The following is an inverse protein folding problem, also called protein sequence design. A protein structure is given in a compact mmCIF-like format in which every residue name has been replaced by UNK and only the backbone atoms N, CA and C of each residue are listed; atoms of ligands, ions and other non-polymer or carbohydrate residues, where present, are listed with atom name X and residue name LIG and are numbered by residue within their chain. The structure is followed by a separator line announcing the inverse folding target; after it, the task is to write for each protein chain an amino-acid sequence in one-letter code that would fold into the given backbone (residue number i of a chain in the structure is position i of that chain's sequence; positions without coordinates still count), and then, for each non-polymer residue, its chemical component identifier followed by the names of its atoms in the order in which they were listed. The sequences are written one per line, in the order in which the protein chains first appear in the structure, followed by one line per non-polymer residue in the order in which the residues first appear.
data_IF_354645162832
#
_entry.id   IF_354645162832
#
_cell.length_a   1.000
_cell.length_b   1.000
_cell.length_c   1.000
_cell.angle_alpha   90.00
_cell.angle_beta   90.00
_cell.angle_gamma   90.00
#
_symmetry.space_group_name_H-M   'P 1'
#
loop_
_entity.id
_entity.type
_entity.pdbx_description
1 polymer ?
#
# COMPACT_ATOMS: atom_id res chain seq x y z
N UNK A 1 23.77 19.28 15.31
CA UNK A 1 22.51 19.63 13.52
C UNK A 1 22.57 17.94 13.13
N UNK A 2 21.14 17.40 12.69
CA UNK A 2 21.01 16.68 11.91
C UNK A 2 21.87 16.86 10.49
N UNK A 3 22.76 15.95 10.07
CA UNK A 3 23.10 16.01 8.86
C UNK A 3 22.32 14.89 7.68
N UNK A 4 22.04 15.30 6.56
CA UNK A 4 21.48 15.22 5.82
C UNK A 4 22.06 15.06 4.29
N UNK A 5 22.60 13.73 4.41
CA UNK A 5 23.84 13.33 3.43
C UNK A 5 22.95 13.09 1.96
N UNK A 6 22.88 13.66 0.76
CA UNK A 6 21.80 13.59 -0.26
C UNK A 6 21.78 12.57 -0.68
N UNK A 7 21.18 11.51 -1.66
CA UNK A 7 20.87 10.70 -2.27
C UNK A 7 20.14 10.64 -3.42
N UNK A 8 20.32 9.68 -4.41
CA UNK A 8 19.61 9.64 -5.91
C UNK A 8 18.70 8.52 -5.25
N UNK A 9 17.01 9.44 -5.04
CA UNK A 9 16.23 8.23 -4.55
C UNK A 9 15.77 7.62 -6.25
N UNK A 10 15.47 5.68 -5.61
CA UNK A 10 15.36 5.11 -6.70
C UNK A 10 13.71 4.07 -5.95
N UNK A 11 12.43 4.64 -6.23
CA UNK A 11 11.37 3.82 -6.38
C UNK A 11 9.86 4.10 -6.48
N UNK A 12 9.56 3.29 -6.87
CA UNK A 12 8.29 3.53 -7.73
C UNK A 12 6.80 4.52 -6.65
N UNK A 13 7.64 5.26 -5.67
CA UNK A 13 6.29 6.18 -5.04
C UNK A 13 7.07 7.21 -5.72
N UNK A 14 7.17 8.04 -6.33
CA UNK A 14 7.60 9.17 -7.20
C UNK A 14 7.07 10.05 -6.28
N UNK A 15 6.15 10.77 -5.73
CA UNK A 15 5.77 11.78 -4.82
C UNK A 15 6.66 12.21 -3.65
N UNK A 16 7.32 10.50 -3.40
CA UNK A 16 7.81 10.75 -1.96
C UNK A 16 9.38 10.53 -2.21
N UNK A 17 9.95 10.42 -3.64
CA UNK A 17 11.09 10.02 -4.10
C UNK A 17 11.77 11.59 -4.26
N UNK A 18 12.30 11.51 -2.73
CA UNK A 18 13.30 13.08 -2.09
C UNK A 18 14.47 12.44 -1.11
N UNK A 19 15.57 13.14 -2.56
CA UNK A 19 17.25 12.07 -2.21
C UNK A 19 17.52 13.63 -0.85
N UNK A 20 16.97 14.56 -0.43
CA UNK A 20 17.45 15.59 0.13
C UNK A 20 16.17 16.36 0.95
N UNK A 21 15.62 16.00 1.70
CA UNK A 21 14.25 16.86 1.88
C UNK A 21 14.66 17.57 3.11
N UNK A 22 13.97 18.89 2.66
CA UNK A 22 14.17 20.27 3.27
C UNK A 22 13.86 20.44 4.21
N UNK A 23 12.57 19.51 4.90
CA UNK A 23 12.02 19.54 5.94
C UNK A 23 12.71 18.20 6.93
N UNK A 24 13.58 17.66 6.69
CA UNK A 24 14.00 16.58 6.97
C UNK A 24 14.13 16.60 8.29
N UNK A 25 15.28 17.32 8.98
CA UNK A 25 15.04 17.69 10.60
C UNK A 25 14.45 18.14 11.40
N UNK A 26 13.47 18.53 10.68
CA UNK A 26 12.14 18.82 11.47
C UNK A 26 11.56 17.48 12.21
N UNK A 27 11.37 17.05 10.31
CA UNK A 27 10.53 15.45 10.58
C UNK A 27 11.16 14.63 11.78
N UNK A 28 12.53 14.45 11.64
CA UNK A 28 13.11 13.71 13.25
C UNK A 28 12.76 14.41 14.60
N UNK A 29 12.65 16.10 14.51
CA UNK A 29 12.36 16.28 15.68
C UNK A 29 10.47 16.01 16.46
N UNK A 30 9.83 15.97 15.27
CA UNK A 30 9.08 15.46 15.67
C UNK A 30 8.96 14.54 16.36
N UNK A 31 8.84 13.27 15.31
CA UNK A 31 9.33 11.71 15.95
C UNK A 31 10.00 11.59 17.09
N UNK A 32 10.98 12.36 17.21
CA UNK A 32 11.57 12.17 18.37
C UNK A 32 10.72 12.70 19.88
N UNK A 33 9.82 13.90 19.81
CA UNK A 33 9.14 14.87 20.36
C UNK A 33 7.59 13.84 21.14
N UNK A 34 7.52 13.14 19.81
CA UNK A 34 6.20 12.48 19.89
C UNK A 34 6.06 11.21 20.83
N UNK A 35 7.54 10.34 20.70
CA UNK A 35 7.93 9.52 20.99
C UNK A 35 7.53 8.41 19.75
N UNK A 36 7.47 9.14 18.73
CA UNK A 36 7.18 8.14 17.31
C UNK A 36 8.69 7.30 16.46
N UNK A 37 7.88 7.43 15.13
CA UNK A 37 9.48 6.85 14.66
C UNK A 37 9.09 7.08 12.90
N UNK A 38 10.45 7.24 12.57
CA UNK A 38 10.13 7.03 10.59
C UNK A 38 10.81 5.66 10.26
N UNK A 39 9.66 5.08 9.71
CA UNK A 39 10.06 3.15 8.64
C UNK A 39 10.20 3.76 7.22
N UNK A 40 10.88 2.56 6.51
CA UNK A 40 10.65 2.90 5.22
C UNK A 40 10.59 1.25 5.27
N UNK A 41 9.77 1.34 3.30
CA UNK A 41 9.05 0.11 3.12
C UNK A 41 9.66 -0.28 1.75
N UNK A 42 10.17 -0.85 0.80
CA UNK A 42 10.39 -1.71 -0.27
C UNK A 42 9.46 -1.65 -0.93
N UNK A 43 9.45 -1.34 -2.47
CA UNK A 43 8.11 -0.68 -3.48
C UNK A 43 7.43 -2.71 -3.62
N UNK A 44 7.81 -3.70 -3.29
CA UNK A 44 6.94 -4.94 -3.05
C UNK A 44 5.51 -4.74 -1.96
N UNK A 45 6.36 -4.28 -1.13
CA UNK A 45 5.55 -3.91 0.24
C UNK A 45 4.51 -2.68 -0.15
N UNK A 46 5.07 -1.77 -1.22
CA UNK A 46 3.69 -0.42 -1.42
C UNK A 46 2.84 -1.28 -2.54
N UNK A 47 3.35 -2.10 -3.03
CA UNK A 47 2.29 -2.53 -4.15
C UNK A 47 1.37 -3.20 -3.07
N UNK A 48 2.19 -4.64 -2.36
CA UNK A 48 0.92 -5.22 -1.66
C UNK A 48 -0.24 -4.39 -0.79
N UNK A 49 0.79 -3.49 0.07
CA UNK A 49 -0.52 -2.25 0.36
C UNK A 49 -1.71 -1.66 -0.29
N UNK A 50 -0.84 -1.48 -1.48
CA UNK A 50 -2.02 -0.86 -2.08
C UNK A 50 -3.07 -1.95 -2.64
N UNK A 51 -2.48 -2.57 -2.92
CA UNK A 51 -4.14 -4.18 -3.09
C UNK A 51 -4.90 -4.42 -2.00
N UNK A 52 -3.81 -4.69 -1.04
CA UNK A 52 -4.42 -4.37 0.64
C UNK A 52 -5.97 -3.84 1.05
N UNK A 53 -5.35 -2.76 0.72
CA UNK A 53 -6.49 -1.33 0.50
C UNK A 53 -7.59 -1.03 -0.07
N UNK A 54 -7.37 -1.61 -1.10
CA UNK A 54 -8.39 -1.72 -2.18
C UNK A 54 -9.36 -2.83 -1.98
N UNK A 55 -8.56 -4.04 -1.73
CA UNK A 55 -9.60 -5.97 -1.97
C UNK A 55 -10.29 -5.39 -0.59
N UNK A 56 -9.82 -4.67 1.22
CA UNK A 56 -10.33 -4.85 2.17
C UNK A 56 -11.39 -3.56 2.51
N UNK A 57 -10.96 -2.74 2.12
CA UNK A 57 -11.36 -1.06 2.28
C UNK A 57 -12.31 -0.88 0.95
N UNK A 58 -12.13 -0.97 0.21
CA UNK A 58 -12.73 -0.94 -1.51
C UNK A 58 -12.27 1.00 -1.61
N UNK A 59 -10.66 1.23 -0.95
CA UNK A 59 -9.95 2.53 -1.24
C UNK A 59 -8.76 1.90 -2.38
N UNK A 60 -9.00 2.90 -3.18
CA UNK A 60 -7.61 2.88 -4.23
C UNK A 60 -6.56 4.15 -4.20
N UNK A 61 -5.57 3.86 -3.35
CA UNK A 61 -4.03 4.82 -2.99
C UNK A 61 -3.45 4.93 -4.24
N UNK A 62 -2.45 6.21 -4.49
CA UNK A 62 -1.31 6.06 -4.84
C UNK A 62 -0.15 5.58 -4.35
N UNK A 63 1.01 5.67 -4.94
CA UNK A 63 2.02 4.77 -3.92
C UNK A 63 2.82 5.67 -3.24
N UNK A 64 2.67 7.24 -2.62
CA UNK A 64 2.12 7.48 -1.26
C UNK A 64 1.57 6.89 -0.51
N UNK A 65 0.36 6.88 -1.06
CA UNK A 65 -0.81 6.18 0.66
C UNK A 65 -0.33 4.47 0.73
N UNK A 66 0.13 4.08 -0.52
CA UNK A 66 0.74 2.17 -0.10
C UNK A 66 1.34 2.35 0.54
N UNK A 67 3.13 3.28 0.87
CA UNK A 67 3.56 3.66 1.95
C UNK A 67 3.36 4.13 3.14
N UNK A 68 1.92 4.58 3.14
CA UNK A 68 1.54 4.40 4.56
C UNK A 68 1.01 3.50 5.17
N UNK A 69 0.48 2.49 4.33
CA UNK A 69 -0.35 1.89 4.64
C UNK A 69 0.63 0.11 4.98
N UNK A 70 1.63 -0.08 3.96
CA UNK A 70 2.44 -0.87 4.40
C UNK A 70 3.61 -0.37 5.43
N UNK A 71 3.71 1.02 6.37
CA UNK A 71 3.93 0.79 7.40
C UNK A 71 3.15 0.74 8.26
N UNK A 72 2.23 0.92 8.45
CA UNK A 72 0.43 0.23 9.17
C UNK A 72 0.41 -0.75 9.78
N UNK A 73 0.55 -1.88 8.36
CA UNK A 73 1.00 -3.40 9.00
C UNK A 73 2.10 -3.75 9.66
N UNK A 74 3.03 -3.15 8.83
CA UNK A 74 4.70 -3.38 9.89
C UNK A 74 4.68 -3.02 11.25
N UNK A 75 3.83 -1.92 11.74
CA UNK A 75 4.05 -1.37 12.72
C UNK A 75 2.80 -1.74 13.40
N UNK A 76 1.54 -1.72 13.12
CA UNK A 76 0.92 -3.32 13.96
C UNK A 76 1.51 -4.60 13.98
N UNK A 77 2.05 -5.19 13.16
CA UNK A 77 2.56 -6.32 13.18
C UNK A 77 3.70 -6.56 14.03
N UNK A 78 4.46 -5.92 14.02
CA UNK A 78 5.49 -5.43 15.62
C UNK A 78 4.96 -5.13 16.59
N UNK A 79 3.77 -4.81 16.96
CA UNK A 79 3.29 -4.08 18.19
C UNK A 79 3.54 -3.29 19.22
N UNK A 80 4.06 -2.20 17.78
CA UNK A 80 4.62 -1.07 18.25
C UNK A 80 3.12 -0.34 17.78
N UNK A 81 1.84 -0.50 17.37
CA UNK A 81 0.76 -0.09 17.36
C UNK A 81 -0.41 -0.96 18.19
N UNK A 82 -1.19 -1.18 18.74
CA UNK A 82 -1.42 -1.38 19.60
C UNK A 82 -2.88 -2.09 18.98
N UNK A 83 -3.99 -3.17 19.22
CA UNK A 83 -5.05 -3.31 18.63
C UNK A 83 -6.26 -2.55 19.29
N UNK A 84 -5.98 -1.93 20.85
CA UNK A 84 -6.70 -1.02 21.14
C UNK A 84 -6.46 0.27 20.89
N UNK A 85 -5.43 0.98 19.79
CA UNK A 85 -5.07 1.73 19.92
C UNK A 85 -5.83 2.64 18.48
N UNK A 86 -6.58 3.88 18.89
CA UNK A 86 -7.27 4.49 17.42
C UNK A 86 -6.13 5.19 16.85
N UNK A 87 -5.71 5.13 15.63
CA UNK A 87 -4.85 5.15 14.85
C UNK A 87 -5.62 5.84 13.16
N UNK A 88 -4.50 6.62 12.62
CA UNK A 88 -5.33 7.98 11.75
C UNK A 88 -4.71 7.81 10.66
N UNK A 89 -4.41 7.31 9.32
CA UNK A 89 -3.43 6.74 8.66
C UNK A 89 -3.91 8.00 7.57
N UNK A 90 -2.97 9.02 6.53
CA UNK A 90 -3.24 9.71 5.82
C UNK A 90 -3.37 9.35 4.43
N UNK A 91 -3.81 9.25 3.61
CA UNK A 91 -3.73 8.70 2.09
C UNK A 91 -4.09 10.30 1.44
N UNK A 92 -2.78 10.45 1.11
CA UNK A 92 -2.51 12.00 0.74
C UNK A 92 -2.85 11.81 -1.13
N UNK A 93 -3.40 10.48 -1.84
CA UNK A 93 -4.01 11.20 -2.73
C UNK A 93 -4.25 9.49 -3.53
N UNK A 94 -5.29 10.17 -4.69
CA UNK A 94 -5.59 8.64 -5.30
C UNK A 94 -4.91 8.13 -6.45
N UNK A 95 -5.47 6.54 -6.18
CA UNK A 95 -4.56 5.35 -7.14
C UNK A 95 -4.50 6.00 -8.40
N UNK A 96 -5.53 6.68 -9.01
CA UNK A 96 -5.69 6.94 -10.52
C UNK A 96 -4.25 7.72 -11.13
N UNK A 97 -3.42 8.21 -10.15
CA UNK A 97 -2.38 9.27 -10.43
C UNK A 97 -1.13 8.09 -11.03
N UNK A 98 -1.42 6.79 -9.96
CA UNK A 98 -0.13 5.94 -10.05
C UNK A 98 -0.76 4.38 -10.30
N UNK A 99 -1.64 4.09 -11.29
CA UNK A 99 -2.47 3.06 -11.67
C UNK A 99 -1.37 2.22 -12.55
N UNK A 100 -0.42 2.69 -13.16
CA UNK A 100 0.57 1.62 -13.52
C UNK A 100 1.77 0.82 -12.55
N UNK A 101 1.88 1.25 -11.36
CA UNK A 101 2.22 0.48 -10.39
C UNK A 101 1.61 -0.26 -9.77
N UNK A 102 0.61 -0.49 -10.38
CA UNK A 102 -0.74 -1.86 -9.94
C UNK A 102 -0.72 -2.48 -11.37
N UNK A 103 -0.55 -2.18 -12.74
CA UNK A 103 -1.03 -3.07 -13.80
C UNK A 103 -0.35 -4.30 -13.50
N UNK A 104 0.95 -4.68 -13.53
CA UNK A 104 1.69 -5.94 -13.92
C UNK A 104 1.30 -6.93 -13.07
N UNK A 105 0.66 -6.44 -11.38
CA UNK A 105 0.24 -7.24 -10.54
C UNK A 105 -1.28 -7.88 -10.63
N UNK A 106 -1.89 -7.29 -10.95
CA UNK A 106 -3.67 -7.11 -11.38
C UNK A 106 -3.57 -8.05 -12.47
N UNK A 107 -4.37 -9.35 -12.50
CA UNK A 107 -4.62 -10.20 -13.28
C UNK A 107 -5.03 -9.65 -14.03
N UNK A 108 -4.66 -10.56 -15.42
CA UNK A 108 -5.66 -10.15 -16.81
C UNK A 108 -7.08 -10.33 -16.57
N UNK A 109 -7.90 -9.83 -17.05
CA UNK A 109 -9.36 -9.95 -17.40
C UNK A 109 -9.75 -11.20 -18.15
N UNK A 110 -10.75 -12.17 -17.03
CA UNK A 110 -11.26 -13.23 -18.18
C UNK A 110 -11.55 -13.14 -19.57
N UNK A 111 -11.10 -13.86 -20.82
CA UNK A 111 -11.57 -13.37 -22.26
C UNK A 111 -12.81 -14.67 -22.43
N UNK A 112 -13.88 -13.75 -22.38
CA UNK A 112 -15.27 -15.11 -22.52
C UNK A 112 -16.10 -14.60 -24.09
N UNK A 113 -16.15 -15.72 -24.65
CA UNK A 113 -17.39 -15.74 -25.80
C UNK A 113 -18.32 -14.63 -25.29
N UNK A 114 -18.95 -14.13 -26.39
CA UNK A 114 -20.51 -13.18 -25.98
C UNK A 114 -21.65 -13.89 -25.92
N UNK A 115 -21.63 -15.06 -24.95
CA UNK A 115 -22.65 -15.67 -24.69
C UNK A 115 -22.64 -15.95 -23.02
N UNK A 116 -24.14 -15.71 -22.64
CA UNK A 116 -24.02 -16.55 -21.35
C UNK A 116 -23.49 -17.34 -20.39
N UNK A 117 -24.07 -18.66 -21.51
CA UNK A 117 -22.99 -19.58 -20.91
C UNK A 117 -21.41 -19.74 -20.40
N UNK A 118 -20.71 -18.95 -21.44
CA UNK A 118 -19.23 -18.63 -21.33
C UNK A 118 -19.22 -17.89 -20.07
N UNK A 119 -19.81 -16.85 -20.38
CA UNK A 119 -19.82 -15.97 -18.81
C UNK A 119 -20.10 -17.38 -17.43
N UNK A 120 -21.44 -17.51 -17.32
CA UNK A 120 -21.41 -18.47 -16.07
C UNK A 120 -20.49 -19.36 -15.67
N UNK A 121 -19.69 -20.35 -16.92
CA UNK A 121 -18.47 -21.23 -16.64
C UNK A 121 -17.59 -20.45 -15.81
N UNK A 122 -17.00 -19.33 -16.28
CA UNK A 122 -15.68 -18.63 -15.96
C UNK A 122 -15.85 -17.94 -15.02
N UNK A 123 -17.43 -17.80 -14.57
CA UNK A 123 -17.35 -16.60 -12.93
C UNK A 123 -17.54 -18.25 -11.52
N UNK A 124 -18.12 -19.48 -12.33
CA UNK A 124 -18.19 -20.61 -11.49
C UNK A 124 -16.97 -20.74 -11.43
N UNK A 125 -15.44 -20.60 -12.44
CA UNK A 125 -14.72 -21.01 -12.14
C UNK A 125 -13.76 -20.01 -11.24
N UNK A 126 -14.06 -18.79 -11.15
CA UNK A 126 -13.43 -17.40 -10.47
C UNK A 126 -13.92 -17.71 -9.23
N UNK A 127 -15.28 -17.87 -8.91
CA UNK A 127 -16.19 -17.60 -7.46
C UNK A 127 -15.58 -19.38 -6.45
N UNK A 128 -15.10 -20.03 -7.34
CA UNK A 128 -14.20 -21.40 -6.47
C UNK A 128 -12.96 -21.28 -6.23
N UNK A 129 -12.33 -20.23 -6.59
CA UNK A 129 -10.61 -20.28 -6.26
C UNK A 129 -11.11 -19.21 -5.04
N UNK A 130 -12.05 -18.25 -5.20
CA UNK A 130 -12.08 -17.44 -4.01
C UNK A 130 -12.36 -17.99 -2.29
N UNK A 131 -12.70 -18.84 -2.76
CA UNK A 131 -12.22 -20.05 -1.27
C UNK A 131 -11.60 -20.33 -0.59
N UNK A 132 -10.18 -20.72 -1.58
CA UNK A 132 -9.07 -21.40 -0.90
C UNK A 132 -7.93 -20.08 -0.57
N UNK A 133 -8.82 -18.82 -0.68
CA UNK A 133 -7.49 -17.69 0.19
C UNK A 133 -8.12 -16.79 0.73
N UNK A 134 -9.69 -16.87 1.45
CA UNK A 134 -10.28 -15.95 2.54
C UNK A 134 -10.01 -16.90 4.22
N UNK A 135 -9.24 -17.56 4.21
CA UNK A 135 -9.23 -17.99 5.50
C UNK A 135 -7.64 -17.53 6.33
N UNK A 136 -8.07 -16.53 6.78
CA UNK A 136 -7.65 -15.80 7.79
C UNK A 136 -7.64 -14.07 7.74
N UNK A 137 -8.95 -13.60 8.44
CA UNK A 137 -8.65 -13.07 9.97
C UNK A 137 -10.31 -12.67 10.40
N UNK A 138 -10.49 -13.30 11.06
CA UNK A 138 -11.44 -13.08 12.16
C UNK A 138 -10.65 -13.01 13.69
#
# INVERSE_FOLDING_TARGET
RDFIAPVKPHTIAKSIAIGNPADGPYALDVARQSGGSITAVSDAEIVAAIKLLAETEGIFTETAGGTTIAVLKKLAESGRIHPDETTVTYITGNGLKTAEAVKDVIGAPFKIDATLDSFNQAWANASGQTTAGTALVA
#
